data_IF_902017206824
#
_entry.id   IF_902017206824
#
_cell.length_a   1.000
_cell.length_b   1.000
_cell.length_c   1.000
_cell.angle_alpha   90.00
_cell.angle_beta   90.00
_cell.angle_gamma   90.00
#
_symmetry.space_group_name_H-M   'P 1'
#
loop_
_entity.id
_entity.type
_entity.pdbx_description
1 polymer ?
#
# COMPACT_ATOMS: atom_id res chain seq x y z
N UNK A 1 -1.51 21.54 -6.12
CA UNK A 1 -2.61 20.63 -5.14
C UNK A 1 -3.22 19.63 -6.15
N UNK A 2 -3.90 19.93 -7.22
CA UNK A 2 -4.96 19.23 -8.24
C UNK A 2 -3.97 17.79 -8.59
N UNK A 3 -2.47 18.16 -9.15
CA UNK A 3 -1.58 17.37 -10.06
C UNK A 3 -1.11 16.45 -8.60
N UNK A 4 -0.61 16.67 -7.33
CA UNK A 4 -0.42 15.81 -6.15
C UNK A 4 -1.32 14.40 -5.95
N UNK A 5 -2.42 15.20 -5.87
CA UNK A 5 -4.12 13.87 -5.70
C UNK A 5 -4.24 13.55 -6.76
N UNK A 6 -3.55 13.80 -7.87
CA UNK A 6 -4.14 12.68 -9.13
C UNK A 6 -3.09 11.71 -9.21
N UNK A 7 -1.83 12.24 -8.90
CA UNK A 7 -0.41 11.23 -8.86
C UNK A 7 -1.03 10.21 -7.75
N UNK A 8 -1.53 11.04 -6.75
CA UNK A 8 -1.42 9.59 -5.24
C UNK A 8 -2.56 9.21 -5.58
N UNK A 9 -3.50 9.47 -6.09
CA UNK A 9 -4.56 8.13 -6.71
C UNK A 9 -3.86 7.29 -7.72
N UNK A 10 -3.57 7.50 -8.65
CA UNK A 10 -3.07 6.65 -9.33
C UNK A 10 -2.01 6.02 -8.84
N UNK A 11 -1.05 6.52 -7.98
CA UNK A 11 -0.22 5.22 -7.34
C UNK A 11 -0.94 3.92 -6.66
N UNK A 12 -1.79 4.85 -6.01
CA UNK A 12 -2.57 3.78 -5.44
C UNK A 12 -3.48 2.75 -6.07
N UNK A 13 -4.04 3.24 -6.88
CA UNK A 13 -4.63 2.67 -8.35
C UNK A 13 -3.64 1.73 -8.86
N UNK A 14 -2.87 1.55 -8.99
CA UNK A 14 -1.54 0.80 -9.74
C UNK A 14 -0.73 -0.23 -8.10
N UNK A 15 -0.45 0.22 -6.92
CA UNK A 15 -0.50 -0.59 -5.97
C UNK A 15 -1.62 -1.77 -5.62
N UNK A 16 -2.39 -1.33 -6.04
CA UNK A 16 -3.59 -2.23 -5.49
C UNK A 16 -3.81 -2.95 -7.01
N UNK A 17 -3.77 -2.61 -8.10
CA UNK A 17 -3.54 -3.73 -9.52
C UNK A 17 -2.45 -4.24 -9.13
N UNK A 18 -1.34 -4.18 -8.58
CA UNK A 18 -0.26 -5.06 -8.45
C UNK A 18 -0.23 -6.11 -7.47
N UNK A 19 -1.33 -5.53 -6.34
CA UNK A 19 -1.45 -6.76 -5.21
C UNK A 19 -2.31 -7.80 -5.71
N UNK A 20 -3.69 -7.57 -6.64
CA UNK A 20 -4.63 -8.54 -7.28
C UNK A 20 -3.60 -9.26 -8.29
N UNK A 21 -3.00 -8.72 -8.89
CA UNK A 21 -1.99 -9.59 -9.38
C UNK A 21 -0.95 -10.49 -8.83
N UNK A 22 -0.28 -10.16 -8.38
CA UNK A 22 0.66 -10.75 -7.15
C UNK A 22 -0.84 -12.28 -6.44
N UNK A 23 -1.23 -11.62 -6.39
CA UNK A 23 -2.77 -12.66 -5.59
C UNK A 23 -3.16 -13.57 -6.61
N UNK A 24 -3.63 -13.31 -7.78
CA UNK A 24 -4.00 -14.09 -8.31
C UNK A 24 -2.67 -15.00 -9.10
N UNK A 25 -1.92 -14.35 -9.24
CA UNK A 25 -0.60 -15.71 -9.59
C UNK A 25 0.24 -16.72 -8.15
N UNK A 26 -0.88 -15.90 -7.45
CA UNK A 26 -0.05 -16.90 -5.77
C UNK A 26 -1.24 -17.95 -5.72
N UNK A 27 -2.51 -17.66 -6.40
CA UNK A 27 -3.27 -18.68 -5.79
C UNK A 27 -3.28 -19.53 -7.67
N UNK A 28 -2.70 -19.25 -8.70
CA UNK A 28 -2.81 -20.17 -9.60
C UNK A 28 -2.30 -21.84 -8.92
N UNK A 29 -3.30 -22.97 -9.60
CA UNK A 29 -2.78 -23.98 -9.54
C UNK A 29 -1.22 -24.40 -10.05
N UNK A 30 -0.60 -24.97 -8.79
CA UNK A 30 1.05 -24.98 -9.47
C UNK A 30 1.11 -26.71 -9.50
N UNK A 31 1.33 -26.34 -11.35
CA UNK A 31 1.16 -28.03 -11.79
C UNK A 31 2.90 -28.29 -12.38
N UNK A 32 3.68 -27.45 -11.87
CA UNK A 32 5.53 -28.03 -12.12
C UNK A 32 5.58 -28.22 -10.49
N UNK A 33 6.12 -29.03 -10.38
CA UNK A 33 7.18 -29.81 -8.87
C UNK A 33 8.32 -28.94 -9.02
N UNK A 34 8.74 -27.88 -9.54
CA UNK A 34 10.00 -27.14 -9.11
C UNK A 34 9.13 -25.95 -8.34
N UNK A 35 10.49 -25.61 -7.33
CA UNK A 35 10.71 -24.77 -6.39
C UNK A 35 10.45 -23.43 -6.59
N UNK A 36 8.90 -22.85 -6.36
CA UNK A 36 8.69 -21.21 -6.71
C UNK A 36 9.43 -20.04 -6.68
N UNK A 37 9.84 -20.02 -7.97
CA UNK A 37 11.09 -18.68 -8.06
C UNK A 37 10.92 -17.88 -7.65
N UNK A 38 9.84 -17.39 -6.92
CA UNK A 38 9.82 -16.03 -6.69
C UNK A 38 8.05 -16.07 -5.71
N UNK A 39 8.48 -15.91 -4.44
CA UNK A 39 7.61 -15.53 -3.17
C UNK A 39 6.53 -14.51 -3.34
N UNK A 40 5.17 -15.19 -4.76
CA UNK A 40 4.22 -14.70 -4.54
C UNK A 40 3.40 -13.96 -3.61
N UNK A 41 3.53 -14.62 -3.00
CA UNK A 41 2.83 -14.14 -1.48
C UNK A 41 3.43 -12.76 -0.69
N UNK A 42 4.82 -12.64 -0.78
CA UNK A 42 5.64 -11.80 -0.32
C UNK A 42 5.48 -10.62 -0.89
N UNK A 43 5.15 -10.81 -2.03
CA UNK A 43 5.22 -9.53 -2.96
C UNK A 43 3.93 -9.18 -3.29
N UNK A 44 2.60 -10.38 -2.71
CA UNK A 44 1.41 -9.42 -2.88
C UNK A 44 1.35 -9.02 -1.27
N UNK A 45 1.79 -9.20 -0.33
CA UNK A 45 1.68 -8.58 0.96
C UNK A 45 2.66 -7.25 1.16
N UNK A 46 3.94 -7.13 0.27
CA UNK A 46 4.58 -5.94 -0.06
C UNK A 46 3.39 -4.92 -0.31
N UNK A 47 3.19 -5.35 -1.70
CA UNK A 47 1.98 -4.51 -2.23
C UNK A 47 1.21 -4.10 -1.61
N UNK A 48 0.35 -4.40 -0.86
CA UNK A 48 -0.89 -4.42 0.10
C UNK A 48 -0.23 -3.27 1.01
N UNK A 49 0.82 -3.17 1.47
CA UNK A 49 1.50 -2.61 2.71
C UNK A 49 2.14 -1.22 1.51
N UNK A 50 2.72 -1.18 0.81
CA UNK A 50 2.78 0.26 -0.30
C UNK A 50 1.40 0.44 -0.36
N UNK A 51 0.44 0.03 -0.69
CA UNK A 51 -0.94 0.43 -1.29
C UNK A 51 -1.67 1.45 0.20
N UNK A 52 -1.15 0.65 1.48
CA UNK A 52 -1.69 1.06 2.92
C UNK A 52 -0.74 2.44 3.02
N UNK A 53 0.53 2.31 2.62
CA UNK A 53 1.60 3.81 3.12
C UNK A 53 0.50 4.72 2.33
N UNK A 54 0.49 4.67 0.91
CA UNK A 54 0.04 5.81 -0.11
C UNK A 54 -1.34 6.11 0.19
N UNK A 55 -2.13 5.04 1.02
CA UNK A 55 -3.25 5.84 1.74
C UNK A 55 -3.31 6.90 2.81
N UNK A 56 -2.40 6.45 3.45
CA UNK A 56 -1.89 6.94 4.78
C UNK A 56 -1.31 8.64 4.28
N UNK A 57 -0.62 8.64 2.97
CA UNK A 57 -0.35 9.76 2.10
C UNK A 57 -1.25 10.41 1.63
N UNK A 58 -2.58 9.73 1.21
CA UNK A 58 -3.22 10.89 0.56
C UNK A 58 -4.08 11.22 1.79
N UNK A 59 -4.63 10.93 2.68
CA UNK A 59 -5.17 11.51 3.85
C UNK A 59 -4.17 12.70 4.53
N UNK A 60 -2.80 12.70 4.25
CA UNK A 60 -1.97 13.58 4.89
C UNK A 60 -2.43 15.11 3.71
N UNK A 61 -2.40 14.50 2.44
CA UNK A 61 -2.83 15.71 1.42
C UNK A 61 -3.88 16.11 1.17
N UNK A 62 -5.24 15.59 2.04
CA UNK A 62 -6.76 15.71 2.05
C UNK A 62 -6.55 16.87 3.54
N UNK A 63 -5.53 16.83 4.39
CA UNK A 63 -5.05 17.77 4.95
C UNK A 63 -5.57 17.15 6.92
N UNK A 64 -5.52 15.61 6.62
CA UNK A 64 -5.99 14.88 7.75
C UNK A 64 -4.54 14.80 8.37
N UNK A 65 -3.81 15.58 9.21
CA UNK A 65 -2.77 15.78 9.52
C UNK A 65 -2.62 14.55 10.98
N UNK A 66 -2.04 13.00 10.09
CA UNK A 66 -1.60 11.72 11.05
C UNK A 66 -0.06 11.84 11.86
N UNK A 67 0.22 13.06 12.09
CA UNK A 67 1.33 13.69 12.55
C UNK A 67 1.42 13.12 14.43
N UNK A 68 2.12 12.61 15.27
CA UNK A 68 2.07 13.01 16.54
C UNK A 68 1.82 14.39 17.15
N UNK A 69 2.00 15.23 16.51
CA UNK A 69 1.94 16.80 17.08
C UNK A 69 0.31 16.80 16.64
N UNK A 70 -0.55 16.27 16.16
CA UNK A 70 -1.54 16.39 16.12
C UNK A 70 -2.73 15.11 16.59
N UNK A 71 -2.22 14.08 17.48
CA UNK A 71 -2.20 13.20 17.85
C UNK A 71 -2.76 13.82 19.74
N UNK A 72 -3.98 13.45 20.22
CA UNK A 72 -3.92 13.46 21.78
C UNK A 72 -3.12 13.13 23.09
N UNK A 73 -2.48 12.25 22.68
CA UNK A 73 -1.44 11.68 23.26
C UNK A 73 -0.10 12.39 22.72
N UNK A 74 0.31 13.19 21.99
CA UNK A 74 1.10 14.04 22.21
C UNK A 74 1.60 15.16 22.84
N UNK A 75 0.19 15.51 22.29
CA UNK A 75 -0.04 17.23 23.72
C UNK A 75 0.38 17.28 25.27
N UNK A 76 0.20 15.78 26.11
CA UNK A 76 0.49 15.64 27.35
C UNK A 76 2.19 15.76 28.13
N UNK A 77 2.71 15.54 26.92
CA UNK A 77 3.97 15.44 27.46
C UNK A 77 5.32 16.47 26.96
N UNK A 78 4.73 17.55 26.74
CA UNK A 78 5.57 19.01 26.53
C UNK A 78 5.11 20.06 27.17
#
# INVERSE_FOLDING_TARGET
>A
MSVHLGLSVLAILLAIGFAVFCSYRAGLPRDDLKPKRLPWTFLMILSGFLAFILLVHLFNVLGFETGPENSIFGRGIR
#
